data_IF_327625897137
#
_entry.id   IF_327625897137
#
_cell.length_a   1.000
_cell.length_b   1.000
_cell.length_c   1.000
_cell.angle_alpha   90.00
_cell.angle_beta   90.00
_cell.angle_gamma   90.00
#
_symmetry.space_group_name_H-M   'P 1'
#
loop_
_entity.id
_entity.type
_entity.pdbx_description
1 polymer ?
#
# COMPACT_ATOMS: atom_id res chain seq x y z
N UNK A 1 -0.55 -17.34 14.42
CA UNK A 1 0.72 -16.34 14.89
C UNK A 1 1.63 -15.35 14.19
N UNK A 2 0.63 -15.14 13.03
CA UNK A 2 1.35 -13.75 12.35
C UNK A 2 0.56 -12.29 12.72
N UNK A 3 -0.24 -11.99 13.41
CA UNK A 3 -0.51 -10.99 13.20
C UNK A 3 0.30 -9.45 14.08
N UNK A 4 1.28 -10.19 14.99
CA UNK A 4 2.78 -9.72 14.99
C UNK A 4 3.57 -8.99 14.46
N UNK A 5 3.95 -9.45 13.56
CA UNK A 5 4.84 -9.35 12.53
C UNK A 5 5.07 -8.26 11.43
N UNK A 6 4.47 -7.84 11.16
CA UNK A 6 3.32 -6.86 10.10
C UNK A 6 2.68 -5.94 10.82
N UNK A 7 3.59 -4.39 11.06
CA UNK A 7 3.53 -3.04 11.45
C UNK A 7 3.17 -2.38 10.86
N UNK A 8 1.77 -2.06 10.74
CA UNK A 8 0.89 -0.83 9.83
C UNK A 8 2.00 0.68 9.78
N UNK A 9 2.02 1.01 11.31
CA UNK A 9 3.09 1.89 10.86
C UNK A 9 4.03 2.11 10.40
N UNK A 10 4.63 1.38 10.20
CA UNK A 10 6.25 0.86 9.97
C UNK A 10 6.18 1.02 8.80
N UNK A 11 4.57 0.25 7.96
CA UNK A 11 5.09 0.52 6.51
C UNK A 11 4.46 2.19 6.22
N UNK A 12 3.11 2.65 6.36
CA UNK A 12 2.74 3.94 6.61
C UNK A 12 4.49 5.23 6.78
N UNK A 13 5.37 5.15 7.60
CA UNK A 13 6.34 5.60 7.86
C UNK A 13 7.47 5.43 6.76
N UNK A 14 8.25 4.17 6.40
CA UNK A 14 8.88 3.54 5.82
C UNK A 14 8.65 3.36 4.71
N UNK A 15 7.27 2.98 4.01
CA UNK A 15 7.30 2.75 2.25
C UNK A 15 7.48 1.53 2.23
N UNK A 16 7.63 0.23 3.81
CA UNK A 16 8.28 -0.71 3.62
C UNK A 16 7.74 -1.63 4.74
N UNK A 17 7.33 -2.67 5.00
CA UNK A 17 7.32 -3.95 5.98
C UNK A 17 8.29 -4.00 6.44
N UNK A 18 9.30 -4.30 5.32
CA UNK A 18 10.59 -5.65 5.09
C UNK A 18 11.92 -4.53 5.26
N UNK A 19 11.74 -3.09 5.39
CA UNK A 19 12.94 -2.16 5.66
C UNK A 19 14.68 -2.83 6.90
N UNK A 20 13.91 -3.66 7.60
CA UNK A 20 15.19 -3.97 8.09
C UNK A 20 15.61 -5.43 8.17
N UNK A 21 14.77 -6.11 7.28
CA UNK A 21 15.12 -7.41 7.19
C UNK A 21 15.91 -8.29 6.00
N UNK A 22 17.05 -8.68 6.96
CA UNK A 22 17.96 -9.33 5.68
C UNK A 22 17.30 -10.40 4.52
N UNK A 23 17.62 -9.65 3.30
CA UNK A 23 17.25 -10.28 1.83
C UNK A 23 16.77 -12.10 2.23
N UNK A 24 18.01 -12.86 2.74
CA UNK A 24 18.18 -14.33 2.84
C UNK A 24 17.12 -14.73 3.01
N UNK A 25 16.80 -13.95 4.38
CA UNK A 25 15.54 -14.41 5.22
C UNK A 25 13.87 -14.07 4.52
N UNK A 26 13.90 -13.04 3.58
CA UNK A 26 12.15 -12.56 3.27
C UNK A 26 12.07 -13.87 2.26
N UNK A 27 12.41 -14.50 1.43
CA UNK A 27 12.13 -16.03 1.08
C UNK A 27 11.44 -17.18 1.73
N UNK A 28 12.56 -17.61 2.53
CA UNK A 28 11.20 -18.60 3.94
C UNK A 28 10.45 -18.42 4.43
N UNK A 29 10.44 -16.78 4.76
CA UNK A 29 9.87 -16.29 5.94
C UNK A 29 8.32 -16.21 4.89
N UNK A 30 8.49 -15.84 3.89
CA UNK A 30 7.20 -15.41 3.13
C UNK A 30 6.62 -16.83 2.76
N UNK A 31 7.36 -17.55 2.31
CA UNK A 31 6.58 -19.21 1.84
C UNK A 31 6.22 -20.11 3.13
N UNK A 32 6.61 -19.66 4.33
CA UNK A 32 6.55 -20.11 5.64
C UNK A 32 5.66 -19.59 6.34
N UNK A 33 5.39 -18.22 6.13
CA UNK A 33 3.99 -18.06 7.05
C UNK A 33 3.17 -17.32 6.19
N UNK A 34 3.17 -17.22 4.72
CA UNK A 34 1.74 -16.97 4.32
C UNK A 34 0.63 -17.69 4.12
N UNK A 35 -0.87 -16.92 3.82
CA UNK A 35 -1.56 -18.12 4.10
C UNK A 35 -2.08 -18.66 2.93
N UNK A 36 -1.52 -17.92 1.90
CA UNK A 36 -1.39 -18.56 -0.12
C UNK A 36 -0.70 -17.92 -0.25
N UNK A 37 -0.05 -18.18 -1.71
CA UNK A 37 0.77 -17.88 -2.26
C UNK A 37 0.23 -17.76 -4.62
N UNK A 38 0.51 -17.21 -5.45
CA UNK A 38 -0.30 -16.86 -6.44
C UNK A 38 0.88 -16.93 -7.34
N UNK A 39 1.69 -17.23 -8.59
CA UNK A 39 2.58 -17.50 -9.29
C UNK A 39 3.78 -18.73 -9.46
N UNK A 40 4.65 -18.32 -10.11
CA UNK A 40 5.73 -19.72 -9.86
C UNK A 40 7.17 -18.44 -9.92
N UNK A 41 7.33 -17.86 -11.12
CA UNK A 41 8.92 -16.76 -11.01
C UNK A 41 8.50 -16.21 -9.88
N UNK A 42 7.71 -14.80 -10.07
CA UNK A 42 7.00 -13.62 -9.74
C UNK A 42 5.73 -14.31 -8.85
N UNK A 43 6.12 -14.74 -7.44
CA UNK A 43 5.22 -15.29 -6.44
C UNK A 43 4.71 -13.87 -5.91
N UNK A 44 3.19 -13.84 -5.77
CA UNK A 44 2.39 -13.47 -4.55
C UNK A 44 1.78 -13.67 -3.66
N UNK A 45 2.80 -13.60 -2.32
CA UNK A 45 2.36 -13.77 -1.27
C UNK A 45 1.60 -13.06 -0.24
N UNK A 46 0.10 -13.91 0.11
CA UNK A 46 -0.93 -13.38 0.92
C UNK A 46 -0.79 -13.65 2.17
N UNK A 47 -1.00 -12.54 2.92
CA UNK A 47 -1.53 -12.59 4.45
C UNK A 47 -2.81 -11.57 5.14
N UNK A 48 -3.35 -12.61 5.44
CA UNK A 48 -5.18 -12.40 5.53
C UNK A 48 -5.38 -11.86 6.40
N UNK A 49 -5.85 -10.38 6.95
CA UNK A 49 -6.11 -9.58 7.81
C UNK A 49 -8.14 -9.55 8.17
N UNK A 50 -8.16 -9.01 8.99
CA UNK A 50 -9.91 -9.05 9.13
C UNK A 50 -9.98 -6.89 8.72
N UNK A 51 -10.58 -7.84 7.11
CA UNK A 51 -11.26 -6.36 6.47
C UNK A 51 -9.90 -5.70 5.49
N UNK A 52 -8.94 -6.40 5.59
CA UNK A 52 -7.81 -5.88 4.24
C UNK A 52 -7.04 -7.25 4.37
N UNK A 53 -5.93 -7.26 3.30
CA UNK A 53 -4.95 -7.91 3.40
C UNK A 53 -3.66 -7.63 3.35
N UNK A 54 -2.41 -8.12 3.26
CA UNK A 54 -1.02 -7.53 3.37
C UNK A 54 -0.38 -8.84 2.09
N UNK A 55 0.18 -8.08 1.21
CA UNK A 55 0.25 -8.94 -0.10
C UNK A 55 2.18 -8.52 -0.31
N UNK A 56 2.85 -9.40 -0.82
CA UNK A 56 4.17 -8.95 -1.24
C UNK A 56 4.61 -9.98 -2.57
N UNK A 57 4.78 -9.11 -3.55
CA UNK A 57 5.20 -9.46 -4.97
C UNK A 57 7.02 -9.73 -4.75
N UNK A 58 7.09 -11.10 -5.02
CA UNK A 58 8.63 -11.64 -4.96
C UNK A 58 9.25 -12.53 -5.97
N UNK A 59 9.89 -12.40 -6.50
CA UNK A 59 10.74 -12.12 -7.98
C UNK A 59 11.45 -13.56 -6.86
N UNK A 60 11.38 -14.80 -6.97
CA UNK A 60 12.05 -16.22 -6.54
C UNK A 60 12.92 -16.18 -6.87
N UNK A 61 13.04 -16.48 -9.09
CA UNK A 61 14.27 -16.15 -9.61
C UNK A 61 15.15 -15.57 -9.27
N UNK A 62 15.29 -14.16 -8.83
CA UNK A 62 16.19 -13.10 -8.53
C UNK A 62 16.79 -13.29 -6.78
N UNK A 63 15.90 -13.74 -6.02
CA UNK A 63 15.67 -13.73 -4.71
C UNK A 63 15.38 -11.77 -3.97
N UNK A 64 14.60 -11.32 -5.24
CA UNK A 64 14.36 -9.93 -4.70
C UNK A 64 12.66 -9.49 -4.41
N UNK A 65 12.59 -8.76 -2.94
CA UNK A 65 11.32 -8.60 -3.09
C UNK A 65 10.69 -6.92 -4.24
N UNK A 66 10.31 -7.46 -5.14
CA UNK A 66 9.29 -6.35 -5.96
C UNK A 66 8.41 -5.24 -5.79
N UNK A 67 7.89 -5.33 -4.89
CA UNK A 67 6.81 -4.65 -4.22
C UNK A 67 5.39 -5.43 -2.86
N UNK A 68 5.17 -4.23 -2.10
CA UNK A 68 4.43 -4.43 -0.78
C UNK A 68 2.97 -3.95 -0.81
N UNK A 69 2.00 -4.50 -0.67
CA UNK A 69 0.82 -3.87 -0.63
C UNK A 69 -0.16 -4.32 0.39
N UNK A 70 -0.93 -3.55 0.64
CA UNK A 70 -2.78 -3.47 1.73
C UNK A 70 -3.21 -3.21 0.42
N UNK A 71 -4.52 -4.12 0.75
CA UNK A 71 -5.47 -4.00 -0.17
C UNK A 71 -6.78 -4.22 0.69
N UNK A 72 -7.58 -3.38 0.61
CA UNK A 72 -9.00 -3.29 1.35
C UNK A 72 -10.37 -4.11 0.92
N UNK A 73 -10.18 -4.99 1.62
CA UNK A 73 -11.32 -5.79 1.24
C UNK A 73 -12.42 -6.04 2.02
N UNK A 74 -12.92 -5.20 2.53
CA UNK A 74 -14.09 -4.81 3.65
C UNK A 74 -13.95 -3.61 4.70
N UNK A 75 -14.15 -2.60 4.75
CA UNK A 75 -13.92 -1.41 5.22
C UNK A 75 -14.79 -1.25 6.66
N UNK A 76 -15.74 -2.13 6.74
CA UNK A 76 -16.77 -2.29 7.90
C UNK A 76 -15.74 -3.04 9.00
N UNK A 77 -15.05 -3.97 8.56
CA UNK A 77 -14.52 -5.09 9.21
C UNK A 77 -13.08 -4.46 9.67
N UNK A 78 -12.28 -3.83 8.91
CA UNK A 78 -11.71 -2.95 9.90
C UNK A 78 -11.39 -2.53 11.16
N UNK A 79 -10.49 -3.03 12.07
CA UNK A 79 -9.92 -2.66 13.47
C UNK A 79 -8.99 -2.01 13.13
N UNK A 80 -7.84 -2.03 12.70
CA UNK A 80 -6.50 -1.06 12.44
C UNK A 80 -7.18 0.18 12.67
N UNK A 81 -6.46 0.71 13.76
CA UNK A 81 -7.17 2.51 13.78
C UNK A 81 -5.84 3.07 12.80
N UNK A 82 -5.29 2.43 12.73
CA UNK A 82 -3.95 3.45 11.63
C UNK A 82 -4.30 3.39 9.77
N UNK A 83 -5.26 1.82 9.25
CA UNK A 83 -6.04 1.96 8.31
C UNK A 83 -7.11 2.86 8.44
N UNK A 84 -8.03 2.77 9.14
CA UNK A 84 -9.37 3.62 9.31
C UNK A 84 -8.93 5.25 9.65
N UNK A 85 -7.42 5.54 10.10
CA UNK A 85 -7.57 6.91 10.29
C UNK A 85 -7.22 7.55 8.69
N UNK A 86 -7.57 7.14 7.91
CA UNK A 86 -7.08 7.05 5.90
C UNK A 86 -8.07 6.58 5.42
N UNK A 87 -8.92 5.42 5.99
CA UNK A 87 -9.63 5.13 4.72
C UNK A 87 -10.94 5.91 4.20
N UNK A 88 -11.07 7.06 3.98
CA UNK A 88 -11.85 8.56 3.52
C UNK A 88 -10.38 8.80 2.81
N UNK A 89 -10.70 9.87 2.18
CA UNK A 89 -9.48 11.13 1.36
C UNK A 89 -9.96 11.85 3.03
N UNK A 90 -11.20 12.75 3.00
CA UNK A 90 -11.07 13.34 4.00
C UNK A 90 -10.30 13.05 5.25
N UNK A 91 -10.46 12.25 5.93
CA UNK A 91 -9.89 11.08 7.25
C UNK A 91 -8.69 11.38 6.65
N UNK A 92 -8.20 11.17 5.40
CA UNK A 92 -6.59 11.11 5.40
C UNK A 92 -5.81 12.85 5.56
N UNK A 93 -6.65 13.66 5.26
CA UNK A 93 -6.24 15.20 5.23
C UNK A 93 -6.40 15.26 6.55
N UNK A 94 -7.19 14.70 7.59
CA UNK A 94 -7.29 15.26 9.40
C UNK A 94 -6.30 14.28 9.54
N UNK A 95 -5.65 13.14 9.11
CA UNK A 95 -4.06 12.79 9.81
C UNK A 95 -3.25 12.67 9.75
N UNK A 96 -2.30 12.64 10.44
CA UNK A 96 -0.78 12.66 10.76
C UNK A 96 0.04 12.50 8.94
N UNK A 97 -0.76 11.73 8.61
CA UNK A 97 -0.43 11.75 7.14
C UNK A 97 -0.24 12.73 5.84
N UNK A 98 -1.45 13.77 6.28
CA UNK A 98 -1.50 14.96 5.45
C UNK A 98 -0.07 15.88 5.22
N UNK A 99 0.90 15.93 6.38
CA UNK A 99 1.70 16.42 5.97
C UNK A 99 2.81 16.01 5.16
N UNK A 100 2.51 14.58 4.90
CA UNK A 100 3.41 13.81 4.13
C UNK A 100 3.23 13.70 2.69
N UNK A 101 1.78 14.53 2.15
CA UNK A 101 1.36 14.21 1.03
C UNK A 101 2.00 15.22 -0.19
N UNK A 102 2.68 14.32 -1.71
CA UNK A 102 3.42 15.16 -2.17
C UNK A 102 2.59 15.15 -3.84
N UNK A 103 2.18 14.66 -3.86
CA UNK A 103 0.89 15.02 -4.82
C UNK A 103 0.10 14.18 -5.12
N UNK A 104 -1.57 14.46 -5.43
CA UNK A 104 -2.56 14.05 -5.59
C UNK A 104 -3.40 13.77 -7.25
N UNK A 105 -3.41 13.11 -7.79
CA UNK A 105 -3.87 12.32 -9.14
C UNK A 105 -5.73 12.45 -8.54
N UNK A 106 -6.42 12.70 -9.62
CA UNK A 106 -7.51 12.23 -9.32
C UNK A 106 -8.48 12.53 -10.55
N UNK A 107 -9.23 11.28 -10.97
CA UNK A 107 -10.34 11.17 -12.12
C UNK A 107 -11.22 10.92 -11.80
N UNK A 108 -12.52 11.26 -12.59
CA UNK A 108 -14.23 11.25 -12.19
C UNK A 108 -14.35 10.20 -10.57
N UNK A 109 -13.71 9.16 -11.12
CA UNK A 109 -14.30 7.59 -9.83
C UNK A 109 -13.16 7.30 -9.02
N UNK A 110 -11.49 7.51 -9.69
CA UNK A 110 -10.46 7.35 -9.06
C UNK A 110 -9.81 8.77 -8.37
N UNK A 111 -8.99 8.06 -7.58
CA UNK A 111 -8.13 9.02 -6.78
C UNK A 111 -6.79 8.55 -6.06
N UNK A 112 -5.99 9.10 -6.66
CA UNK A 112 -4.29 8.38 -6.12
C UNK A 112 -3.58 9.57 -5.09
N UNK A 113 -2.88 8.95 -3.94
CA UNK A 113 -2.33 10.10 -3.32
C UNK A 113 -1.22 9.80 -3.22
N UNK A 114 -0.06 9.97 -3.49
CA UNK A 114 1.37 10.02 -3.32
C UNK A 114 1.68 10.50 -2.36
N UNK A 115 3.07 10.23 -1.54
CA UNK A 115 3.31 10.13 -0.01
C UNK A 115 5.14 10.83 -0.38
N UNK A 116 5.48 11.62 0.08
CA UNK A 116 6.36 11.71 -0.03
C UNK A 116 7.89 10.24 0.12
N UNK A 117 7.43 9.63 1.42
CA UNK A 117 8.13 8.43 1.65
C UNK A 117 8.06 7.58 0.24
N UNK A 118 6.95 7.92 -0.56
CA UNK A 118 7.44 6.63 -1.59
C UNK A 118 5.48 5.79 -1.99
N UNK A 119 5.04 5.94 -0.89
CA UNK A 119 3.98 5.50 -0.91
C UNK A 119 2.66 5.76 -2.11
N UNK A 120 1.67 5.01 -2.31
CA UNK A 120 0.49 5.03 -3.39
C UNK A 120 -0.44 4.79 -2.58
N UNK A 121 -1.37 5.68 -1.89
CA UNK A 121 -2.87 5.22 -1.61
C UNK A 121 -3.90 5.72 -2.53
N UNK A 122 -4.37 4.80 -3.32
CA UNK A 122 -5.31 4.51 -3.96
C UNK A 122 -6.86 4.47 -3.40
N UNK A 123 -7.98 5.42 -3.80
CA UNK A 123 -9.32 5.50 -3.30
C UNK A 123 -10.01 5.81 -4.69
N UNK A 124 -11.08 5.07 -4.00
CA UNK A 124 -12.54 4.62 -5.54
C UNK A 124 -13.75 5.40 -4.86
N UNK A 125 -14.48 5.97 -6.03
CA UNK A 125 -15.44 6.82 -5.63
C UNK A 125 -16.67 5.87 -5.35
N UNK A 126 -16.84 6.10 -4.11
CA UNK A 126 -18.43 5.59 -3.02
C UNK A 126 -19.64 6.05 -3.32
N UNK A 127 -20.53 5.17 -3.39
CA UNK A 127 -21.67 5.67 -4.10
C UNK A 127 -21.83 7.27 -4.25
N UNK A 128 -21.06 7.79 -5.69
CA UNK A 128 -20.98 9.00 -5.86
C UNK A 128 -20.42 10.11 -4.84
N UNK A 129 -20.28 9.77 -3.81
CA UNK A 129 -20.36 10.92 -2.86
C UNK A 129 -18.72 11.25 -2.14
N UNK A 130 -18.32 9.93 -1.86
CA UNK A 130 -16.67 9.70 -1.35
C UNK A 130 -15.47 9.24 -1.69
N UNK A 131 -14.29 9.32 -1.16
CA UNK A 131 -13.14 8.12 -2.17
C UNK A 131 -12.79 7.46 -0.58
N UNK A 132 -12.75 6.27 -1.12
CA UNK A 132 -12.94 5.09 -0.20
C UNK A 132 -11.27 4.17 -0.21
N UNK A 133 -10.58 4.35 0.72
CA UNK A 133 -9.43 3.52 -0.14
C UNK A 133 -9.39 2.61 0.25
N UNK A 134 -9.02 2.28 -1.41
CA UNK A 134 -9.09 0.63 -2.13
C UNK A 134 -7.56 -0.63 -1.70
N UNK A 135 -6.92 0.30 -2.12
CA UNK A 135 -4.98 -0.31 -1.89
C UNK A 135 -4.04 0.87 -1.25
N UNK A 136 -3.31 0.40 -0.83
CA UNK A 136 -2.12 1.13 -0.81
C UNK A 136 -0.85 0.20 -1.10
N UNK A 137 -0.25 1.14 -2.05
CA UNK A 137 1.46 0.16 -2.46
C UNK A 137 2.35 0.83 -2.31
N UNK A 138 3.36 -0.05 -2.04
CA UNK A 138 4.78 0.53 -1.81
C UNK A 138 5.49 1.00 -2.44
N UNK A 139 6.61 1.54 -2.63
CA UNK A 139 6.98 2.83 -3.64
C UNK A 139 7.75 1.65 -4.66
N UNK A 140 6.91 2.34 -5.89
CA UNK A 140 7.19 1.90 -6.81
C UNK A 140 7.47 3.30 -8.24
N UNK A 141 9.11 2.81 -8.69
CA UNK A 141 9.47 3.80 -9.59
C UNK A 141 8.75 4.39 -10.93
N UNK A 142 8.08 3.08 -11.40
CA UNK A 142 7.63 3.07 -12.59
C UNK A 142 6.23 4.04 -12.66
N UNK A 143 5.82 3.66 -11.72
CA UNK A 143 4.18 4.37 -11.33
C UNK A 143 4.89 5.98 -11.14
N UNK A 144 5.62 5.93 -10.16
CA UNK A 144 6.12 7.46 -10.28
C UNK A 144 6.50 8.00 -11.75
N UNK A 145 7.42 7.39 -12.30
CA UNK A 145 7.75 8.24 -13.64
C UNK A 145 6.53 8.45 -14.49
N UNK A 146 5.76 7.48 -14.41
CA UNK A 146 4.28 7.68 -14.98
C UNK A 146 3.54 9.20 -14.79
N UNK A 147 3.70 9.23 -13.31
CA UNK A 147 3.22 10.50 -13.01
C UNK A 147 3.76 11.80 -13.07
N UNK A 148 5.07 11.66 -13.51
CA UNK A 148 5.77 12.57 -13.66
C UNK A 148 5.77 13.33 -15.24
N UNK A 149 5.70 12.47 -15.91
CA UNK A 149 5.28 11.81 -17.42
C UNK A 149 4.63 12.98 -17.75
N UNK A 150 3.23 12.28 -17.49
CA UNK A 150 1.53 12.67 -17.34
C UNK A 150 1.11 13.76 -16.75
N UNK A 151 1.95 14.35 -15.94
CA UNK A 151 1.10 15.61 -15.23
C UNK A 151 2.18 16.47 -15.11
N UNK A 152 1.65 17.31 -16.27
CA UNK A 152 2.03 18.79 -16.40
C UNK A 152 2.16 19.03 -15.21
N UNK A 153 2.58 19.55 -14.24
CA UNK A 153 2.65 19.87 -12.30
C UNK A 153 1.78 21.03 -12.44
N UNK A 154 0.35 21.06 -12.40
CA UNK A 154 0.16 22.37 -11.74
C UNK A 154 -0.04 22.81 -10.81
N UNK A 155 1.18 23.43 -10.07
CA UNK A 155 1.79 23.63 -8.72
C UNK A 155 0.94 25.11 -8.26
N UNK A 156 -0.16 24.23 -8.06
CA UNK A 156 -1.44 25.06 -6.88
C UNK A 156 -1.60 24.60 -6.04
N UNK A 157 -1.16 24.56 -5.17
CA UNK A 157 -1.52 25.04 -3.65
C UNK A 157 -1.16 25.94 -2.52
#
# INVERSE_FOLDING_TARGET
MTAKIFKIRDFLKNGSFLKNFLTENISCFLKENSNESFGKDIVMYYFYFKGYDISFIYDESKGILKGEQIEISNHKKIKSKRISSILTFENLKLSKLNGDIHSIYQDDDELVVFLQNGLNLYYNKFNKKKFLLTKIISPDENSRKLVKSTMNLCSKY
#
